data_IF_296157590048
#
_entry.id   IF_296157590048
#
_cell.length_a   1.000
_cell.length_b   1.000
_cell.length_c   1.000
_cell.angle_alpha   90.00
_cell.angle_beta   90.00
_cell.angle_gamma   90.00
#
_symmetry.space_group_name_H-M   'P 1'
#
loop_
_entity.id
_entity.type
_entity.pdbx_description
1 polymer ?
#
# COMPACT_ATOMS: atom_id res chain seq x y z
N UNK A 1 -32.33 -4.97 3.15
CA UNK A 1 -31.84 -4.07 3.17
C UNK A 1 -32.19 -2.53 3.09
N UNK A 2 -32.30 -1.46 3.74
CA UNK A 2 -32.19 0.19 2.91
C UNK A 2 -30.94 0.38 2.96
N UNK A 3 -30.63 0.74 1.42
CA UNK A 3 -29.52 1.14 1.21
C UNK A 3 -29.25 2.51 0.16
N UNK A 4 -28.32 3.58 0.36
CA UNK A 4 -28.10 5.02 -0.75
C UNK A 4 -28.06 3.92 -1.65
N UNK A 5 -28.26 3.53 -2.80
CA UNK A 5 -28.01 3.54 -4.19
C UNK A 5 -26.98 3.93 -4.72
N UNK A 6 -25.87 3.09 -5.29
CA UNK A 6 -24.60 3.74 -5.17
C UNK A 6 -24.43 4.26 -6.93
N UNK A 7 -25.31 3.94 -7.94
CA UNK A 7 -25.78 4.38 -8.88
C UNK A 7 -26.64 5.70 -9.11
N UNK A 8 -27.48 5.94 -8.34
CA UNK A 8 -28.27 7.08 -8.51
C UNK A 8 -28.08 7.93 -6.99
N UNK A 9 -27.70 7.87 -6.00
CA UNK A 9 -27.30 8.37 -4.78
C UNK A 9 -29.07 8.62 -4.00
N UNK A 10 -30.07 7.54 -4.17
CA UNK A 10 -31.19 7.69 -4.09
C UNK A 10 -31.26 6.57 -2.67
N UNK A 11 -31.90 6.52 -1.64
CA UNK A 11 -32.84 5.85 -1.10
C UNK A 11 -32.84 4.55 -1.75
N UNK A 12 -32.92 3.56 -1.36
CA UNK A 12 -34.02 2.26 -2.14
C UNK A 12 -33.54 0.64 -1.12
N UNK A 13 -33.65 -0.49 -1.31
CA UNK A 13 -33.96 -1.86 -1.01
C UNK A 13 -32.68 -2.07 -1.89
N UNK A 14 -31.61 -3.00 -1.52
CA UNK A 14 -31.00 -3.90 -1.37
C UNK A 14 -31.41 -5.31 -1.31
N UNK A 15 -31.42 -6.21 -2.43
CA UNK A 15 -31.85 -7.33 -2.73
C UNK A 15 -30.95 -7.90 -3.66
N UNK A 16 -30.89 -9.50 -3.15
CA UNK A 16 -29.64 -10.11 -4.10
C UNK A 16 -30.52 -11.55 -4.84
N UNK A 17 -30.38 -11.62 -5.56
CA UNK A 17 -31.03 -12.60 -7.32
C UNK A 17 -30.05 -13.56 -7.15
N UNK A 18 -30.21 -14.83 -7.37
CA UNK A 18 -29.19 -15.60 -7.58
C UNK A 18 -29.83 -16.53 -8.93
N UNK A 19 -28.92 -16.40 -9.93
CA UNK A 19 -28.87 -16.64 -11.41
C UNK A 19 -27.50 -17.88 -11.65
N UNK A 20 -27.91 -19.01 -11.89
CA UNK A 20 -26.96 -20.12 -11.94
C UNK A 20 -26.03 -20.09 -10.71
N UNK A 21 -25.14 -20.19 -10.39
CA UNK A 21 -23.75 -20.65 -9.39
C UNK A 21 -23.40 -19.35 -8.93
N UNK A 22 -24.41 -17.94 -9.33
CA UNK A 22 -23.85 -16.60 -8.91
C UNK A 22 -25.11 -15.88 -8.54
N UNK A 23 -25.00 -15.42 -7.10
CA UNK A 23 -25.91 -14.13 -6.58
C UNK A 23 -25.60 -12.51 -7.49
N UNK A 24 -26.37 -11.73 -7.52
CA UNK A 24 -26.47 -10.44 -7.83
C UNK A 24 -26.95 -9.92 -6.90
N UNK A 25 -26.58 -8.46 -6.62
CA UNK A 25 -26.89 -7.70 -6.00
C UNK A 25 -27.47 -6.72 -6.76
N UNK A 26 -28.90 -6.17 -6.54
CA UNK A 26 -29.83 -4.93 -6.87
C UNK A 26 -29.86 -3.91 -5.73
N UNK A 27 -30.03 -2.65 -6.37
CA UNK A 27 -30.65 -1.79 -5.23
C UNK A 27 -32.34 -1.24 -6.27
N UNK A 28 -33.16 -1.84 -5.74
CA UNK A 28 -34.52 -1.65 -6.25
C UNK A 28 -35.30 -0.19 -5.18
N UNK A 29 -35.77 1.20 -6.19
CA UNK A 29 -36.73 1.34 -5.80
C UNK A 29 -38.15 1.89 -6.75
N UNK A 30 -38.57 2.39 -5.38
CA UNK A 30 -40.29 1.96 -5.49
C UNK A 30 -40.96 3.33 -5.28
N UNK A 31 -41.58 3.12 -6.45
CA UNK A 31 -42.24 5.13 -6.91
C UNK A 31 -43.54 4.24 -7.29
N UNK A 32 -44.41 5.94 -7.33
CA UNK A 32 -45.62 5.69 -7.77
C UNK A 32 -45.98 6.16 -9.18
N UNK A 33 -45.98 6.16 -10.06
CA UNK A 33 -46.22 6.91 -11.20
C UNK A 33 -47.63 6.45 -11.59
N UNK A 34 -48.50 7.50 -12.15
CA UNK A 34 -50.42 7.61 -12.40
C UNK A 34 -51.17 6.28 -12.01
N UNK A 35 -50.71 6.30 -10.67
CA UNK A 35 -51.70 5.66 -9.65
C UNK A 35 -50.98 3.88 -9.28
N UNK A 36 -50.13 3.50 -10.27
CA UNK A 36 -49.39 2.65 -10.39
C UNK A 36 -48.33 2.38 -9.39
N UNK A 37 -47.56 1.39 -8.76
CA UNK A 37 -46.21 1.29 -7.83
C UNK A 37 -45.28 0.69 -9.55
N UNK A 38 -44.21 1.12 -9.59
CA UNK A 38 -43.30 0.83 -10.74
C UNK A 38 -41.59 0.51 -9.43
N UNK A 39 -41.70 -0.26 -10.21
CA UNK A 39 -39.71 -0.63 -9.48
C UNK A 39 -38.99 -0.32 -10.44
N UNK A 40 -38.24 0.39 -10.12
CA UNK A 40 -36.53 0.24 -11.01
C UNK A 40 -35.05 -0.11 -10.13
N UNK A 41 -34.94 -0.77 -10.96
CA UNK A 41 -33.90 -2.01 -10.49
C UNK A 41 -32.32 -1.07 -10.98
N UNK A 42 -31.25 -1.08 -10.00
CA UNK A 42 -30.04 -0.86 -10.48
C UNK A 42 -29.54 -1.95 -9.74
N UNK A 43 -28.30 -2.44 -11.06
CA UNK A 43 -27.63 -3.17 -11.02
C UNK A 43 -26.44 -2.73 -9.95
N UNK A 44 -26.41 -3.81 -8.07
CA UNK A 44 -24.90 -3.58 -7.42
C UNK A 44 -23.96 -3.95 -7.46
N UNK A 45 -23.79 -4.90 -8.16
CA UNK A 45 -22.67 -6.09 -8.55
C UNK A 45 -23.21 -7.53 -8.15
N UNK A 46 -22.17 -8.57 -8.42
CA UNK A 46 -22.44 -9.52 -8.38
C UNK A 46 -21.95 -10.09 -6.81
N UNK A 47 -22.81 -10.52 -6.23
CA UNK A 47 -22.52 -10.87 -4.97
C UNK A 47 -20.98 -12.09 -4.73
N UNK A 48 -20.06 -11.84 -4.71
CA UNK A 48 -18.56 -12.19 -4.68
C UNK A 48 -18.43 -13.22 -3.39
N UNK A 49 -19.48 -13.24 -2.75
CA UNK A 49 -19.19 -14.47 -1.84
C UNK A 49 -18.95 -15.94 -2.04
N UNK A 50 -19.77 -16.30 -3.14
CA UNK A 50 -19.32 -17.74 -4.15
C UNK A 50 -18.17 -17.81 -4.77
N UNK A 51 -18.02 -16.24 -5.37
CA UNK A 51 -16.72 -16.60 -5.72
C UNK A 51 -15.71 -16.12 -5.03
N UNK A 52 -15.30 -15.78 -4.12
CA UNK A 52 -15.05 -15.93 -2.97
C UNK A 52 -14.41 -17.24 -2.54
N UNK A 53 -15.58 -18.06 -1.85
CA UNK A 53 -15.43 -19.40 -1.69
C UNK A 53 -14.99 -20.22 -2.52
N UNK A 54 -15.11 -20.06 -3.69
CA UNK A 54 -14.94 -20.61 -4.81
C UNK A 54 -12.99 -20.72 -4.93
N UNK A 55 -12.51 -19.13 -4.87
CA UNK A 55 -11.03 -18.79 -4.82
C UNK A 55 -10.66 -19.41 -3.59
N UNK A 56 -10.96 -19.43 -1.97
CA UNK A 56 -10.59 -19.92 -1.04
C UNK A 56 -10.81 -21.38 -1.19
N UNK A 57 -11.56 -22.31 -2.02
CA UNK A 57 -11.34 -23.37 -2.02
C UNK A 57 -10.36 -23.84 -3.10
N UNK A 58 -9.98 -23.13 -3.94
CA UNK A 58 -8.61 -23.07 -4.82
C UNK A 58 -7.11 -22.80 -4.26
N UNK A 59 -7.15 -21.89 -2.82
CA UNK A 59 -6.42 -21.51 -2.58
C UNK A 59 -5.90 -22.48 -0.98
N UNK A 60 -4.91 -22.79 -0.76
CA UNK A 60 -4.38 -23.60 -0.02
C UNK A 60 -3.56 -22.63 1.24
N UNK A 61 -4.13 -22.90 2.48
CA UNK A 61 -4.70 -21.65 3.16
C UNK A 61 -3.06 -21.53 4.26
N UNK A 62 -2.41 -20.46 3.40
CA UNK A 62 -0.82 -19.90 4.35
C UNK A 62 -1.22 -18.22 4.02
N UNK A 63 -0.90 -17.98 5.01
CA UNK A 63 -0.55 -16.42 5.16
C UNK A 63 0.50 -15.60 5.03
N UNK A 64 0.27 -14.48 3.87
CA UNK A 64 1.39 -13.79 3.05
C UNK A 64 1.28 -12.46 3.52
N UNK A 65 2.21 -12.28 5.02
CA UNK A 65 2.81 -10.69 5.14
C UNK A 65 3.43 -9.91 4.65
N UNK A 66 3.73 -9.81 3.17
CA UNK A 66 3.89 -8.82 2.26
C UNK A 66 3.76 -9.10 0.89
N UNK A 67 2.60 -8.59 0.50
CA UNK A 67 1.92 -8.54 -0.58
C UNK A 67 2.50 -8.26 -2.16
N UNK A 68 3.32 -7.15 -1.69
CA UNK A 68 3.86 -6.44 -2.85
C UNK A 68 5.26 -5.73 -2.56
N UNK A 69 6.34 -6.08 -2.75
CA UNK A 69 7.62 -6.25 -2.78
C UNK A 69 8.21 -4.64 -2.81
N UNK A 70 8.06 -3.51 -2.76
CA UNK A 70 8.37 -2.29 -2.79
C UNK A 70 9.54 -1.53 -2.15
N UNK A 71 10.21 -1.04 -3.15
CA UNK A 71 11.60 -0.31 -2.40
C UNK A 71 11.41 0.70 -0.78
N UNK A 72 12.42 0.54 0.05
CA UNK A 72 12.39 1.37 0.91
C UNK A 72 12.77 0.32 2.53
N UNK A 73 11.97 -1.09 1.97
CA UNK A 73 12.78 -1.84 2.83
C UNK A 73 12.32 -2.24 4.41
N UNK A 74 11.19 -1.47 4.83
CA UNK A 74 10.54 -1.39 6.43
C UNK A 74 10.39 -2.99 6.78
N UNK A 75 9.26 -3.61 5.87
CA UNK A 75 9.62 -5.16 6.35
C UNK A 75 10.77 -6.03 7.30
N UNK A 76 11.82 -5.89 7.21
CA UNK A 76 12.91 -6.30 7.54
C UNK A 76 13.30 -5.38 9.06
N UNK A 77 12.61 -3.85 8.97
CA UNK A 77 13.11 -3.72 10.57
C UNK A 77 11.93 -3.53 11.39
N UNK A 78 10.55 -3.78 10.10
CA UNK A 78 9.16 -3.12 10.74
C UNK A 78 9.11 -3.61 12.79
N UNK A 79 9.11 -4.71 13.42
CA UNK A 79 9.48 -5.02 14.58
C UNK A 79 10.40 -4.13 15.39
N UNK A 80 10.93 -3.40 14.75
CA UNK A 80 11.90 -2.22 15.40
C UNK A 80 10.55 -0.86 15.64
N UNK A 81 10.19 -0.62 14.63
CA UNK A 81 9.76 0.55 13.97
C UNK A 81 7.90 0.44 14.25
N UNK A 82 7.84 -0.78 14.63
CA UNK A 82 6.19 -0.85 15.11
C UNK A 82 6.48 -0.54 16.36
N UNK A 83 7.28 -1.58 17.12
CA UNK A 83 7.92 -0.99 18.76
C UNK A 83 7.40 0.25 18.72
N UNK A 84 8.41 1.27 18.58
CA UNK A 84 8.45 2.81 18.55
C UNK A 84 7.58 3.32 18.27
N UNK A 85 6.61 3.53 17.21
CA UNK A 85 5.49 3.80 17.10
C UNK A 85 4.20 3.35 17.97
N UNK A 86 4.55 2.20 18.34
CA UNK A 86 3.19 1.63 18.94
C UNK A 86 3.59 2.38 20.54
N UNK A 87 4.39 2.20 21.01
CA UNK A 87 5.16 3.21 22.49
C UNK A 87 5.00 4.46 22.48
N UNK A 88 5.07 5.31 21.17
CA UNK A 88 4.73 6.49 21.10
C UNK A 88 2.79 6.86 21.21
N UNK A 89 2.05 6.03 20.90
CA UNK A 89 0.85 5.96 21.55
C UNK A 89 0.25 5.59 22.90
N UNK A 90 0.00 6.77 23.81
CA UNK A 90 -0.76 5.98 24.96
C UNK A 90 -2.25 5.04 24.65
N UNK A 91 -3.00 6.22 24.07
CA UNK A 91 -4.66 5.53 23.77
C UNK A 91 -5.29 6.64 22.70
N UNK A 92 -5.76 5.53 21.92
CA UNK A 92 -6.41 6.26 20.32
C UNK A 92 -6.09 7.22 20.10
N UNK A 93 -5.29 6.90 19.62
CA UNK A 93 -4.19 7.73 18.29
C UNK A 93 -4.82 7.70 16.64
N UNK A 94 -4.35 8.47 16.01
CA UNK A 94 -4.12 8.73 14.63
C UNK A 94 -2.19 8.44 14.01
N UNK A 95 -2.75 7.28 13.06
CA UNK A 95 -1.31 6.49 12.44
C UNK A 95 -1.44 7.20 11.30
N UNK A 96 -0.24 8.18 10.82
CA UNK A 96 -0.13 8.38 9.32
C UNK A 96 1.27 8.37 9.03
N UNK A 97 1.13 7.16 7.75
CA UNK A 97 2.12 7.09 7.25
C UNK A 97 1.80 7.37 5.96
N UNK A 98 2.83 8.48 5.50
CA UNK A 98 3.12 9.70 5.11
C UNK A 98 3.78 9.45 4.11
N UNK A 99 4.90 9.00 3.42
CA UNK A 99 5.20 7.79 2.35
C UNK A 99 4.99 6.36 2.22
N UNK A 100 3.77 6.26 2.08
CA UNK A 100 3.49 4.95 2.18
C UNK A 100 3.92 3.95 1.49
N UNK A 101 4.48 3.71 0.55
CA UNK A 101 5.29 2.24 -0.54
C UNK A 101 4.32 1.37 -0.68
N UNK A 102 4.89 0.17 0.42
CA UNK A 102 4.50 -0.75 0.58
C UNK A 102 3.37 -0.95 1.21
N UNK A 103 2.53 0.05 2.30
CA UNK A 103 2.07 0.25 3.11
C UNK A 103 2.00 -0.85 4.43
N UNK A 104 3.28 -1.32 4.56
CA UNK A 104 3.62 -2.52 5.68
C UNK A 104 3.30 -2.01 7.05
N UNK A 105 3.55 -0.56 7.32
CA UNK A 105 3.47 0.02 8.99
C UNK A 105 1.75 0.20 8.78
N UNK A 106 0.67 0.32 7.96
CA UNK A 106 -0.79 1.11 8.03
C UNK A 106 -0.81 -0.14 8.37
N UNK A 107 -0.77 -1.75 7.67
CA UNK A 107 -1.01 -3.03 7.81
C UNK A 107 -1.64 -3.40 9.41
N UNK A 108 -0.33 -3.33 10.04
CA UNK A 108 0.09 -4.27 10.95
C UNK A 108 0.34 -3.19 12.18
N UNK A 109 0.47 -1.61 12.08
CA UNK A 109 0.31 -1.31 13.62
C UNK A 109 -0.89 -1.74 14.57
N UNK A 110 -0.63 -1.39 15.70
CA UNK A 110 -1.79 -1.96 16.97
C UNK A 110 -3.13 -1.40 16.79
N UNK A 111 -4.46 -1.98 16.26
CA UNK A 111 -5.71 -1.36 16.33
C UNK A 111 -6.33 -1.13 17.13
N UNK A 112 -5.64 -1.57 18.67
CA UNK A 112 -5.65 -1.25 19.76
C UNK A 112 -5.69 0.24 20.23
N UNK A 113 -4.75 0.78 20.15
CA UNK A 113 -4.10 2.04 20.40
C UNK A 113 -4.04 3.37 19.06
N UNK A 114 -4.39 2.91 17.58
CA UNK A 114 -4.79 3.68 16.57
C UNK A 114 -5.81 3.25 15.96
N UNK A 115 -7.05 3.69 16.53
CA UNK A 115 -8.31 4.36 15.70
C UNK A 115 -8.53 4.80 14.76
N UNK A 116 -7.43 5.30 14.21
CA UNK A 116 -7.68 6.39 12.98
C UNK A 116 -5.93 5.81 12.24
N UNK A 117 -6.27 5.24 10.96
CA UNK A 117 -5.13 5.14 10.07
C UNK A 117 -5.45 5.17 9.08
N UNK A 118 -4.47 6.32 8.70
CA UNK A 118 -4.15 6.83 7.18
C UNK A 118 -3.06 6.32 6.56
N UNK A 119 -3.02 5.84 5.37
CA UNK A 119 -1.61 5.49 4.32
C UNK A 119 -1.86 6.68 2.91
N UNK A 120 -0.94 7.23 3.01
CA UNK A 120 -0.59 8.42 1.90
C UNK A 120 0.87 8.04 1.11
N UNK A 121 0.21 8.21 -0.21
CA UNK A 121 1.16 7.98 -1.05
C UNK A 121 1.01 9.38 -1.95
N UNK A 122 2.54 9.49 -2.44
CA UNK A 122 2.22 10.62 -4.00
C UNK A 122 2.08 9.75 -5.32
N UNK A 123 2.19 8.70 -5.31
CA UNK A 123 2.28 7.75 -6.71
C UNK A 123 0.69 7.10 -6.74
N UNK A 124 -0.10 7.82 -7.64
CA UNK A 124 -1.04 7.19 -8.02
C UNK A 124 -1.30 6.00 -8.38
N UNK A 125 -0.70 5.25 -8.57
CA UNK A 125 -0.81 3.69 -9.16
C UNK A 125 -0.67 2.72 -7.89
N UNK A 126 0.28 2.92 -6.59
CA UNK A 126 -0.08 2.36 -5.45
C UNK A 126 -1.22 3.05 -4.16
N UNK A 127 -1.79 4.13 -4.45
CA UNK A 127 -3.40 4.43 -3.67
C UNK A 127 -4.17 3.53 -5.21
N UNK A 128 -4.01 3.98 -5.94
CA UNK A 128 -5.16 3.48 -6.91
C UNK A 128 -5.38 1.30 -6.71
N UNK A 129 -3.92 0.64 -6.40
CA UNK A 129 -3.61 -0.43 -6.03
C UNK A 129 -4.48 -0.60 -4.39
N UNK A 130 -4.61 -0.01 -3.53
CA UNK A 130 -5.07 -0.47 -2.54
C UNK A 130 -6.61 -0.13 -2.37
N UNK A 131 -6.57 0.91 -2.95
CA UNK A 131 -8.63 1.41 -3.50
C UNK A 131 -8.84 0.11 -4.11
N UNK A 132 -8.67 -0.59 -4.94
CA UNK A 132 -8.67 -1.85 -5.56
C UNK A 132 -8.81 -2.66 -5.02
N UNK A 133 -8.11 -2.98 -4.36
CA UNK A 133 -8.08 -4.09 -2.94
C UNK A 133 -9.19 -4.15 -1.98
N UNK A 134 -9.21 -2.99 -1.61
CA UNK A 134 -10.49 -2.38 -0.72
C UNK A 134 -11.95 -2.81 -1.63
N UNK A 135 -12.12 -2.35 -2.55
CA UNK A 135 -13.36 -1.92 -3.41
C UNK A 135 -13.55 -3.29 -4.67
N UNK A 136 -12.72 -4.21 -4.92
CA UNK A 136 -12.54 -4.97 -5.94
C UNK A 136 -11.60 -6.34 -6.10
N UNK A 137 -11.69 -6.80 -4.56
CA UNK A 137 -10.35 -7.78 -4.10
C UNK A 137 -10.80 -8.60 -4.83
N UNK A 138 -11.68 -9.46 -5.26
CA UNK A 138 -11.97 -10.59 -5.85
C UNK A 138 -11.64 -10.99 -7.24
N UNK A 139 -11.98 -9.74 -7.44
CA UNK A 139 -11.66 -9.43 -9.62
C UNK A 139 -10.12 -9.31 -9.78
N UNK A 140 -9.65 -8.59 -8.34
CA UNK A 140 -8.34 -8.50 -8.97
C UNK A 140 -7.67 -9.67 -8.34
N UNK A 141 -8.02 -9.99 -7.38
CA UNK A 141 -7.24 -11.53 -7.09
C UNK A 141 -7.43 -12.46 -8.37
N UNK A 142 -8.79 -12.94 -8.72
CA UNK A 142 -9.14 -13.46 -9.94
C UNK A 142 -8.47 -13.17 -11.46
N UNK A 143 -8.10 -11.98 -11.87
CA UNK A 143 -7.36 -11.72 -12.66
C UNK A 143 -6.25 -12.11 -12.96
N UNK A 144 -5.41 -11.78 -11.39
CA UNK A 144 -3.84 -11.97 -11.05
C UNK A 144 -3.93 -13.38 -11.26
N UNK A 145 -4.43 -14.38 -10.33
CA UNK A 145 -4.50 -15.57 -10.74
C UNK A 145 -4.30 -16.14 -12.05
N UNK A 146 -5.39 -15.92 -12.91
CA UNK A 146 -5.37 -16.11 -14.46
C UNK A 146 -3.98 -15.51 -15.33
N UNK A 147 -3.48 -14.94 -14.46
CA UNK A 147 -2.17 -13.80 -15.57
C UNK A 147 -1.27 -15.15 -15.68
N UNK A 148 -0.85 -15.29 -16.83
CA UNK A 148 0.90 -15.87 -16.93
C UNK A 148 1.98 -15.13 -16.54
N UNK A 149 2.69 -15.89 -15.56
CA UNK A 149 4.19 -15.62 -15.33
C UNK A 149 5.31 -15.73 -16.27
N UNK A 150 5.33 -15.04 -17.28
CA UNK A 150 6.27 -14.61 -18.24
C UNK A 150 7.20 -13.58 -18.85
N UNK A 151 8.28 -13.91 -18.98
CA UNK A 151 8.87 -12.83 -19.95
C UNK A 151 8.59 -11.89 -20.67
N UNK A 152 7.68 -12.27 -21.85
CA UNK A 152 6.39 -11.88 -22.53
C UNK A 152 5.39 -10.69 -22.38
N UNK A 153 5.13 -11.52 -21.24
CA UNK A 153 3.31 -10.90 -20.58
C UNK A 153 4.47 -10.09 -19.34
N UNK A 154 5.47 -9.86 -19.49
CA UNK A 154 6.18 -8.68 -18.04
C UNK A 154 6.22 -7.61 -19.59
N UNK A 155 6.65 -8.05 -20.26
CA UNK A 155 7.17 -6.77 -21.62
C UNK A 155 6.21 -5.83 -21.93
N UNK A 156 4.80 -6.67 -22.10
CA UNK A 156 3.55 -5.99 -22.22
C UNK A 156 3.16 -4.86 -21.10
N UNK A 157 2.94 -5.82 -20.32
CA UNK A 157 2.60 -4.75 -18.63
C UNK A 157 3.83 -4.00 -18.34
N UNK A 158 4.87 -3.86 -18.67
CA UNK A 158 6.09 -2.75 -18.45
C UNK A 158 5.45 -1.53 -19.57
N UNK A 159 5.29 -1.99 -20.48
CA UNK A 159 4.91 -1.02 -21.75
C UNK A 159 3.52 -0.25 -21.53
N UNK A 160 2.63 -1.25 -21.17
CA UNK A 160 1.39 -0.38 -20.44
C UNK A 160 1.96 0.40 -19.67
N UNK A 161 2.53 0.15 -18.77
CA UNK A 161 2.66 0.72 -17.11
C UNK A 161 3.45 2.21 -17.38
N UNK A 162 4.24 2.26 -18.60
CA UNK A 162 5.32 3.31 -18.78
C UNK A 162 4.07 4.44 -20.04
N UNK A 163 3.24 3.83 -20.79
CA UNK A 163 2.99 4.93 -21.74
C UNK A 163 1.16 4.64 -21.91
N UNK A 164 1.00 3.68 -21.17
CA UNK A 164 -0.74 4.26 -21.39
C UNK A 164 -1.18 4.79 -19.85
N UNK A 165 -1.51 6.17 -19.91
CA UNK A 165 -2.38 7.09 -19.05
C UNK A 165 -3.85 6.58 -18.69
N UNK A 166 -4.25 5.91 -19.39
CA UNK A 166 -5.51 6.35 -19.39
C UNK A 166 -6.52 4.04 -19.36
N UNK A 167 -5.60 3.82 -18.01
CA UNK A 167 -5.82 2.74 -17.76
C UNK A 167 -7.24 2.82 -16.79
N UNK A 168 -7.96 1.73 -16.72
CA UNK A 168 -9.16 1.72 -16.17
C UNK A 168 -8.64 1.26 -14.84
N UNK A 169 -9.16 1.68 -13.50
CA UNK A 169 -8.58 1.19 -12.08
C UNK A 169 -7.59 0.03 -11.59
N UNK A 170 -9.28 -1.15 -11.92
CA UNK A 170 -8.73 -2.33 -11.84
C UNK A 170 -7.42 -2.73 -12.43
N UNK A 171 -7.40 -2.41 -13.87
CA UNK A 171 -6.28 -2.99 -14.95
C UNK A 171 -4.66 -2.42 -14.09
N UNK A 172 -5.25 -1.06 -13.93
CA UNK A 172 -4.13 -0.06 -13.60
C UNK A 172 -3.39 -0.99 -12.17
N UNK A 173 -3.98 -1.71 -11.28
CA UNK A 173 -3.78 -2.28 -10.36
C UNK A 173 -3.35 -3.24 -10.34
N UNK A 174 -4.02 -4.43 -11.19
CA UNK A 174 -3.41 -5.32 -11.67
C UNK A 174 -2.03 -4.89 -12.71
N UNK A 175 -1.84 -4.46 -13.36
CA UNK A 175 -0.70 -4.42 -13.92
C UNK A 175 0.09 -4.00 -12.91
N UNK A 176 0.58 -3.00 -11.94
CA UNK A 176 1.12 -2.42 -11.05
C UNK A 176 1.46 -3.82 -10.04
N UNK A 177 0.59 -4.88 -9.61
CA UNK A 177 0.62 -5.60 -8.98
C UNK A 177 2.09 -6.73 -9.47
N UNK A 178 1.48 -6.96 -10.75
CA UNK A 178 2.11 -7.68 -11.87
C UNK A 178 3.60 -7.48 -11.99
N UNK A 179 3.71 -6.13 -12.77
CA UNK A 179 5.37 -5.39 -12.86
C UNK A 179 5.99 -5.87 -11.36
N UNK A 180 5.35 -5.42 -10.07
CA UNK A 180 6.41 -5.38 -9.05
C UNK A 180 6.46 -6.74 -8.55
N UNK A 181 5.85 -7.66 -8.81
CA UNK A 181 6.01 -8.95 -7.75
C UNK A 181 6.47 -10.12 -9.50
N UNK A 182 6.84 -9.54 -10.67
CA UNK A 182 7.85 -9.88 -11.32
C UNK A 182 8.99 -9.38 -11.80
N UNK A 183 9.13 -8.38 -11.28
CA UNK A 183 10.52 -7.64 -11.39
C UNK A 183 11.59 -8.42 -10.34
N UNK A 184 12.49 -8.48 -10.71
CA UNK A 184 13.74 -8.17 -9.76
C UNK A 184 13.47 -7.52 -8.63
N UNK A 185 13.37 -7.51 -7.51
CA UNK A 185 13.41 -6.70 -6.26
C UNK A 185 12.23 -5.57 -6.64
N UNK A 186 11.02 -6.10 -7.25
CA UNK A 186 9.77 -5.21 -7.22
C UNK A 186 10.34 -4.08 -7.81
N UNK A 187 11.19 -3.69 -8.74
CA UNK A 187 11.86 -2.64 -9.60
C UNK A 187 11.19 -2.46 -10.97
N UNK A 188 10.02 -2.67 -11.41
CA UNK A 188 9.41 -2.77 -12.44
C UNK A 188 10.04 -1.75 -13.66
N UNK A 189 10.09 -0.68 -12.63
CA UNK A 189 10.54 0.54 -14.30
C UNK A 189 11.86 0.24 -14.53
N UNK A 190 13.23 -0.31 -13.83
CA UNK A 190 14.76 -0.23 -14.59
C UNK A 190 15.34 -2.12 -14.24
N UNK A 191 14.49 -2.58 -13.79
CA UNK A 191 14.39 -4.08 -13.24
C UNK A 191 14.35 -5.22 -14.45
N UNK A 192 15.16 -6.30 -14.70
CA UNK A 192 14.70 -7.01 -15.69
C UNK A 192 13.08 -7.91 -14.67
N UNK A 193 12.95 -8.91 -15.77
CA UNK A 193 11.65 -10.22 -15.43
C UNK A 193 12.38 -10.87 -14.35
N UNK A 194 11.74 -10.94 -13.02
CA UNK A 194 12.34 -12.01 -12.09
C UNK A 194 12.52 -13.56 -12.61
N UNK A 195 13.53 -14.37 -12.60
CA UNK A 195 14.05 -15.87 -12.85
C UNK A 195 14.80 -16.41 -11.78
N UNK A 196 14.97 -17.58 -11.71
CA UNK A 196 16.10 -18.53 -11.43
C UNK A 196 15.98 -19.50 -12.06
N UNK A 197 17.03 -20.12 -12.07
CA UNK A 197 17.45 -21.49 -12.63
C UNK A 197 17.78 -22.67 -11.80
N UNK A 198 17.94 -22.18 -10.38
CA UNK A 198 17.92 -23.30 -9.66
C UNK A 198 16.71 -23.85 -8.97
N UNK A 199 16.27 -25.20 -9.02
CA UNK A 199 15.00 -25.98 -9.33
C UNK A 199 14.28 -25.84 -7.99
N UNK A 200 14.59 -25.66 -7.26
CA UNK A 200 14.41 -25.37 -5.82
C UNK A 200 13.73 -23.77 -5.44
N UNK A 201 13.59 -23.22 -6.92
CA UNK A 201 12.67 -21.77 -6.93
C UNK A 201 11.89 -21.29 -7.43
N UNK A 202 10.77 -21.70 -7.83
CA UNK A 202 10.20 -20.79 -8.39
C UNK A 202 8.98 -20.23 -8.48
N UNK A 203 9.58 -18.57 -9.31
CA UNK A 203 9.08 -17.26 -9.16
C UNK A 203 7.43 -17.53 -9.65
N UNK A 204 6.86 -18.43 -10.56
CA UNK A 204 5.20 -18.38 -10.93
C UNK A 204 4.54 -18.80 -9.48
N UNK A 205 4.93 -19.94 -8.62
CA UNK A 205 4.71 -20.52 -7.48
C UNK A 205 4.78 -18.87 -6.56
N UNK A 206 5.67 -18.32 -5.72
CA UNK A 206 5.61 -17.08 -5.83
C UNK A 206 5.07 -15.74 -5.64
N UNK A 207 4.59 -16.01 -7.13
CA UNK A 207 3.78 -14.98 -7.65
C UNK A 207 2.52 -15.15 -7.42
N UNK A 208 1.81 -16.63 -8.04
CA UNK A 208 0.46 -16.92 -7.61
C UNK A 208 -0.11 -17.01 -6.18
N UNK A 209 1.16 -17.20 -5.16
CA UNK A 209 1.18 -17.15 -3.71
C UNK A 209 0.55 -15.17 -3.02
N UNK A 210 1.51 -14.58 -3.60
CA UNK A 210 1.33 -13.38 -3.41
C UNK A 210 -0.34 -12.82 -4.06
N UNK A 211 -0.37 -13.16 -5.47
CA UNK A 211 -1.84 -13.00 -5.92
C UNK A 211 -2.69 -13.24 -4.94
N UNK A 212 -2.84 -14.77 -4.30
CA UNK A 212 -3.68 -14.73 -3.43
C UNK A 212 -3.46 -14.27 -2.12
N UNK A 213 -3.10 -13.45 -1.62
CA UNK A 213 -2.93 -13.08 -0.15
C UNK A 213 -3.68 -11.79 -0.50
N UNK A 214 -3.65 -10.86 -1.59
CA UNK A 214 -4.51 -9.91 -2.11
C UNK A 214 -6.06 -9.90 -1.14
N UNK A 215 -6.63 -11.48 -0.96
CA UNK A 215 -8.19 -11.27 -0.46
C UNK A 215 -7.57 -11.10 1.36
N UNK A 216 -6.25 -11.49 2.34
CA UNK A 216 -5.71 -11.21 3.18
C UNK A 216 -5.69 -9.65 3.26
N UNK A 217 -5.26 -9.01 2.34
CA UNK A 217 -5.48 -7.57 2.55
C UNK A 217 -6.37 -7.04 3.11
N UNK A 218 -7.78 -7.23 2.29
CA UNK A 218 -8.69 -6.39 3.05
C UNK A 218 -9.20 -6.18 4.38
N UNK A 219 -9.22 -7.40 4.78
CA UNK A 219 -9.82 -7.74 6.46
C UNK A 219 -8.34 -6.00 7.27
N UNK A 220 -7.48 -5.95 6.61
CA UNK A 220 -6.40 -5.11 6.74
C UNK A 220 -6.59 -3.94 6.82
N UNK A 221 -7.18 -3.99 5.51
CA UNK A 221 -6.86 -2.51 5.18
C UNK A 221 -8.72 -1.77 5.06
N UNK A 222 -9.67 -2.29 5.34
CA UNK A 222 -10.76 -1.88 6.03
C UNK A 222 -11.02 -0.80 6.83
N UNK A 223 -10.57 -0.70 7.45
CA UNK A 223 -10.15 0.10 8.71
C UNK A 223 -9.23 1.50 8.48
N UNK A 224 -8.10 1.56 7.02
CA UNK A 224 -7.33 2.44 6.84
C UNK A 224 -7.98 3.07 5.82
N UNK A 225 -7.46 4.74 5.77
CA UNK A 225 -8.11 5.71 5.26
C UNK A 225 -6.81 5.95 3.84
N UNK A 226 -7.02 6.26 2.89
CA UNK A 226 -6.35 6.06 1.60
C UNK A 226 -6.26 7.64 0.98
N UNK A 227 -5.41 8.14 0.87
CA UNK A 227 -5.01 9.57 0.37
C UNK A 227 -4.03 9.19 -0.43
N UNK A 228 -4.11 10.23 -1.21
CA UNK A 228 -2.54 10.94 -2.83
C UNK A 228 -2.69 12.44 -2.50
N UNK A 229 -2.33 12.81 -1.38
CA UNK A 229 -1.49 14.05 -1.16
C UNK A 229 0.14 14.19 -1.04
N UNK A 230 0.41 15.74 -1.50
CA UNK A 230 1.84 15.87 -1.42
C UNK A 230 1.89 15.47 0.49
N UNK A 231 3.53 15.19 0.83
CA UNK A 231 3.79 15.55 2.28
C UNK A 231 3.14 16.17 2.70
N UNK A 232 3.10 17.37 2.50
CA UNK A 232 2.87 18.79 3.25
C UNK A 232 1.95 18.88 3.37
N UNK A 233 0.53 18.61 2.63
CA UNK A 233 -0.56 18.47 2.95
C UNK A 233 -1.15 17.72 3.76
N UNK A 234 -0.39 16.17 3.40
CA UNK A 234 -1.00 15.26 4.33
C UNK A 234 -0.67 15.52 5.95
N UNK A 235 0.41 16.31 5.79
CA UNK A 235 1.38 16.42 7.74
C UNK A 235 -0.11 17.49 8.09
N UNK A 236 -0.17 18.16 7.20
CA UNK A 236 -0.80 19.63 7.31
C UNK A 236 -2.00 18.94 7.94
N UNK A 237 -2.57 18.39 7.48
CA UNK A 237 -4.03 17.70 7.44
C UNK A 237 -4.40 17.31 8.80
N UNK A 238 -3.67 16.37 9.07
CA UNK A 238 -3.77 15.34 10.35
C UNK A 238 -2.88 15.78 11.56
N UNK A 239 -2.04 16.70 11.47
CA UNK A 239 -1.88 17.40 12.17
C UNK A 239 -2.27 17.51 14.26
N UNK A 240 -2.11 16.91 14.69
CA UNK A 240 -2.87 17.04 16.16
C UNK A 240 -1.76 16.42 17.67
N UNK A 241 -2.36 16.62 18.60
CA UNK A 241 -0.91 15.94 19.63
C UNK A 241 -1.49 14.60 19.64
N UNK A 242 -2.69 13.92 18.94
CA UNK A 242 -2.48 12.22 18.79
C UNK A 242 -2.16 11.55 17.78
N UNK A 243 -1.65 12.24 16.85
CA UNK A 243 -1.03 12.24 15.75
C UNK A 243 0.33 11.75 15.69
N UNK A 244 0.48 10.35 15.04
CA UNK A 244 2.08 9.80 15.23
C UNK A 244 1.85 10.01 13.73
N UNK A 245 2.94 10.24 12.91
CA UNK A 245 3.62 10.29 11.55
C UNK A 245 4.96 9.65 11.10
N UNK A 246 4.90 8.60 10.76
CA UNK A 246 5.86 7.84 10.34
C UNK A 246 6.60 8.15 8.84
N UNK A 247 7.53 8.82 8.40
CA UNK A 247 8.02 8.93 7.14
C UNK A 247 9.34 7.93 6.94
N UNK A 248 9.19 7.80 5.55
CA UNK A 248 9.97 7.00 5.27
C UNK A 248 10.24 7.85 3.15
N UNK A 249 10.55 8.60 3.60
CA UNK A 249 10.70 9.62 2.35
C UNK A 249 11.97 9.19 1.14
N UNK A 250 11.51 9.47 -0.23
CA UNK A 250 12.61 9.22 -1.21
C UNK A 250 13.78 9.78 -0.71
N UNK A 251 14.85 8.91 -1.29
CA UNK A 251 16.07 9.36 -0.61
C UNK A 251 16.73 10.18 -1.87
N UNK A 252 16.91 11.80 -1.75
CA UNK A 252 17.55 12.45 -2.40
C UNK A 252 18.13 12.20 -4.12
N UNK A 253 19.35 11.18 -3.70
CA UNK A 253 20.19 10.79 -4.40
C UNK A 253 19.30 9.77 -5.46
N UNK A 254 18.72 9.31 -5.50
CA UNK A 254 18.00 8.23 -5.89
C UNK A 254 16.52 8.03 -5.80
N UNK A 255 15.48 8.68 -6.26
CA UNK A 255 14.39 8.97 -5.78
C UNK A 255 14.19 8.67 -6.89
N UNK A 256 14.55 9.39 -7.89
CA UNK A 256 13.79 9.43 -9.31
C UNK A 256 14.45 8.16 -10.02
N UNK A 257 15.53 7.36 -9.53
CA UNK A 257 15.55 5.99 -9.99
C UNK A 257 14.67 5.06 -9.34
N UNK A 258 14.46 4.97 -8.16
CA UNK A 258 13.85 4.52 -7.37
C UNK A 258 11.97 3.99 -8.36
N UNK A 259 11.69 5.28 -7.70
CA UNK A 259 9.98 5.76 -7.49
C UNK A 259 9.61 6.05 -8.64
N UNK A 260 10.94 7.00 -9.27
CA UNK A 260 9.70 7.64 -11.06
C UNK A 260 9.52 9.13 -10.40
N UNK A 261 9.63 9.48 -9.37
CA UNK A 261 8.90 11.07 -8.42
C UNK A 261 10.65 11.36 -7.99
N UNK A 262 10.73 12.84 -8.40
CA UNK A 262 11.58 13.82 -7.85
C UNK A 262 11.56 14.10 -6.39
N UNK A 263 12.53 14.20 -5.32
CA UNK A 263 12.68 14.13 -3.94
C UNK A 263 14.01 15.39 -4.03
N UNK A 264 13.60 15.81 -4.08
CA UNK A 264 14.93 16.76 -3.97
C UNK A 264 15.57 17.14 -2.53
N UNK A 265 16.66 17.67 -2.39
CA UNK A 265 17.62 17.79 -1.03
C UNK A 265 16.44 18.86 -0.48
N UNK A 266 15.99 19.96 -1.34
CA UNK A 266 14.93 21.34 -0.37
C UNK A 266 13.78 20.33 -0.28
N UNK A 267 12.93 19.50 -0.51
CA UNK A 267 12.16 18.99 -0.25
C UNK A 267 11.95 17.94 1.02
N UNK A 268 13.72 17.41 1.27
CA UNK A 268 13.98 16.89 2.26
C UNK A 268 14.15 18.21 3.76
N UNK A 269 14.78 19.28 3.11
CA UNK A 269 14.77 20.40 4.28
C UNK A 269 13.29 20.71 4.71
N UNK A 270 12.14 21.01 3.45
CA UNK A 270 11.37 21.60 3.91
C UNK A 270 9.73 20.66 4.64
N UNK A 271 10.61 19.09 4.71
CA UNK A 271 9.74 18.07 5.35
C UNK A 271 10.35 18.12 6.87
N UNK A 272 11.71 18.46 6.86
CA UNK A 272 12.33 18.91 7.92
C UNK A 272 12.08 20.06 9.08
N UNK A 273 11.41 20.81 8.20
CA UNK A 273 11.32 22.15 8.92
C UNK A 273 9.78 22.18 9.17
N UNK A 274 8.94 21.46 8.54
CA UNK A 274 7.23 21.31 8.93
C UNK A 274 7.56 20.84 10.03
N UNK A 275 8.54 19.37 10.17
CA UNK A 275 8.70 18.56 11.75
C UNK A 275 8.71 18.90 12.92
N UNK A 276 9.54 20.21 12.73
CA UNK A 276 10.14 21.30 13.63
C UNK A 276 8.31 21.71 14.16
N UNK A 277 7.31 21.93 13.48
CA UNK A 277 6.26 22.71 13.90
C UNK A 277 4.97 22.06 14.00
N UNK A 278 5.29 20.45 14.13
CA UNK A 278 3.52 19.58 14.34
C UNK A 278 3.81 19.36 15.87
N UNK A 279 2.50 19.34 16.21
CA UNK A 279 1.70 19.65 17.55
C UNK A 279 2.18 17.60 17.81
N UNK A 280 2.39 16.68 16.73
CA UNK A 280 2.05 15.23 16.95
C UNK A 280 3.18 15.08 17.16
N UNK A 281 3.47 13.37 17.32
CA UNK A 281 4.55 12.82 17.07
C UNK A 281 5.13 12.59 15.97
N UNK A 282 6.57 12.15 15.38
CA UNK A 282 6.93 11.81 14.49
C UNK A 282 8.01 10.76 14.55
N UNK A 283 8.27 9.68 13.35
CA UNK A 283 9.31 8.72 13.50
C UNK A 283 9.69 8.88 12.20
N UNK A 284 10.87 9.32 11.67
CA UNK A 284 11.33 9.87 10.61
C UNK A 284 12.55 8.58 10.29
N UNK A 285 12.39 8.05 9.03
CA UNK A 285 13.76 7.08 8.85
C UNK A 285 14.29 7.49 7.68
N UNK A 286 15.64 7.88 7.96
CA UNK A 286 16.25 7.59 6.76
C UNK A 286 17.77 7.17 6.49
N UNK A 287 18.63 7.49 5.53
CA UNK A 287 20.29 6.99 6.14
C UNK A 287 21.17 7.77 6.80
N UNK A 288 22.33 7.41 6.92
CA UNK A 288 23.60 8.60 7.36
C UNK A 288 23.94 9.53 6.32
N UNK A 289 24.13 9.23 4.96
CA UNK A 289 23.89 10.03 3.87
C UNK A 289 23.19 11.27 3.79
N UNK A 290 21.67 10.73 3.73
CA UNK A 290 20.53 11.67 3.65
C UNK A 290 20.23 12.49 5.25
N UNK A 291 20.49 12.23 6.34
CA UNK A 291 21.00 12.83 7.42
C UNK A 291 21.64 13.90 7.43
N UNK A 292 22.89 14.30 6.82
CA UNK A 292 23.74 14.71 6.73
C UNK A 292 23.37 16.43 6.28
N UNK A 293 22.08 16.17 5.58
CA UNK A 293 21.36 17.59 4.59
C UNK A 293 20.62 18.32 6.15
N UNK A 294 19.97 17.23 6.78
CA UNK A 294 18.97 17.95 7.66
C UNK A 294 18.96 17.96 9.27
N UNK A 295 20.22 17.31 9.34
CA UNK A 295 21.05 17.30 10.71
C UNK A 295 20.81 18.85 11.07
N UNK A 296 21.05 19.83 10.63
CA UNK A 296 20.64 21.35 11.32
C UNK A 296 19.86 22.20 11.68
N UNK A 297 18.15 21.02 10.99
CA UNK A 297 17.40 21.43 11.37
C UNK A 297 16.77 20.60 12.19
N UNK A 298 16.59 18.82 12.82
CA UNK A 298 16.63 18.03 13.36
C UNK A 298 17.86 17.61 14.18
N UNK A 299 18.08 18.36 15.04
CA UNK A 299 19.59 18.47 15.86
C UNK A 299 19.70 17.00 16.96
N UNK A 300 20.37 16.53 16.93
CA UNK A 300 20.33 15.50 18.10
C UNK A 300 20.33 15.55 19.56
N UNK A 301 20.50 17.21 19.68
CA UNK A 301 20.43 17.46 21.11
C UNK A 301 18.81 17.62 21.64
N UNK A 302 18.34 17.91 20.32
CA UNK A 302 16.90 18.31 20.72
C UNK A 302 15.84 17.15 20.05
N UNK A 303 16.21 16.13 18.94
CA UNK A 303 15.44 15.21 19.00
C UNK A 303 16.23 13.66 19.25
N UNK A 304 15.79 12.79 19.15
CA UNK A 304 16.09 11.37 19.87
C UNK A 304 16.90 10.55 18.35
N UNK A 305 18.08 10.85 17.81
CA UNK A 305 18.72 10.27 16.89
C UNK A 305 18.94 8.85 16.77
N UNK A 306 18.67 8.20 16.45
CA UNK A 306 19.30 6.53 16.44
C UNK A 306 19.88 5.72 15.46
N UNK A 307 21.15 5.17 15.56
CA UNK A 307 21.82 4.54 14.46
C UNK A 307 21.81 3.30 14.09
N UNK A 308 21.34 2.47 13.49
CA UNK A 308 21.16 1.22 13.04
C UNK A 308 22.26 0.78 12.08
N UNK A 309 22.74 -0.30 12.18
CA UNK A 309 23.68 -0.79 11.17
C UNK A 309 23.06 -1.78 11.08
N UNK A 310 22.84 -2.05 9.36
CA UNK A 310 22.27 -2.94 8.99
C UNK A 310 23.14 -3.70 7.55
N UNK A 311 23.28 -5.14 7.60
CA UNK A 311 23.96 -5.89 6.54
C UNK A 311 23.35 -5.64 5.03
N UNK A 312 23.52 -5.58 4.49
CA UNK A 312 22.84 -5.53 2.64
C UNK A 312 22.83 -6.73 2.06
N UNK A 313 21.54 -7.35 2.68
CA UNK A 313 21.14 -8.43 1.91
C UNK A 313 21.29 -8.35 0.55
N UNK A 314 21.18 -7.07 0.00
CA UNK A 314 21.03 -7.18 -1.56
C UNK A 314 22.85 -7.32 -2.46
N UNK A 315 23.88 -7.48 -1.48
CA UNK A 315 25.45 -7.57 -2.02
C UNK A 315 25.60 -8.84 -1.86
N UNK A 316 25.39 -9.54 -3.17
CA UNK A 316 25.56 -10.91 -3.09
C UNK A 316 27.18 -10.58 -3.55
N UNK A 317 28.27 -10.18 -2.90
CA UNK A 317 30.01 -10.50 -3.50
C UNK A 317 30.28 -11.76 -2.42
N UNK A 318 30.72 -12.83 -3.18
CA UNK A 318 31.13 -13.99 -3.04
C UNK A 318 32.48 -13.79 -2.60
N UNK A 319 32.90 -14.02 -1.12
CA UNK A 319 34.07 -14.33 -0.46
C UNK A 319 34.41 -12.53 0.38
N UNK A 320 33.62 -11.53 0.46
CA UNK A 320 34.49 -10.44 0.99
C UNK A 320 32.68 -10.17 1.67
N UNK A 321 33.32 -9.41 2.86
CA UNK A 321 32.65 -8.74 4.27
C UNK A 321 31.48 -7.89 2.86
N UNK A 322 30.22 -8.27 3.98
CA UNK A 322 28.69 -7.63 3.53
C UNK A 322 28.80 -5.92 3.47
N UNK A 323 28.19 -5.31 2.07
CA UNK A 323 28.40 -3.32 2.99
C UNK A 323 27.17 -3.58 3.86
N UNK A 324 27.97 -2.82 5.16
CA UNK A 324 27.26 -2.26 5.68
C UNK A 324 26.11 -0.91 5.40
N UNK A 325 24.83 -1.00 5.91
CA UNK A 325 24.37 0.49 5.71
C UNK A 325 23.71 1.35 7.43
N UNK A 326 23.83 2.06 7.42
CA UNK A 326 23.83 3.10 8.79
C UNK A 326 22.43 3.75 8.46
N UNK A 327 21.45 3.15 9.23
CA UNK A 327 19.54 3.86 9.20
C UNK A 327 19.74 4.66 9.96
N UNK A 328 19.22 5.84 10.32
CA UNK A 328 18.98 6.86 11.22
C UNK A 328 17.68 7.00 11.32
N UNK A 329 17.34 7.04 12.50
CA UNK A 329 15.69 6.87 12.97
C UNK A 329 15.95 8.66 14.04
N UNK A 330 15.35 9.40 13.64
CA UNK A 330 14.78 10.56 14.19
C UNK A 330 13.39 10.46 14.82
N UNK A 331 13.48 10.94 16.20
CA UNK A 331 12.05 11.03 17.09
C UNK A 331 11.61 12.53 17.52
N UNK A 332 10.69 12.93 18.07
CA UNK A 332 10.50 13.95 19.13
C UNK A 332 9.78 13.24 20.26
N UNK A 333 9.56 12.21 20.44
CA UNK A 333 9.02 11.09 21.52
C UNK A 333 10.08 10.28 21.82
N UNK A 334 10.13 9.73 22.98
CA UNK A 334 11.22 8.87 24.29
C UNK A 334 10.55 7.67 24.10
#
# INVERSE_FOLDING_TARGET
>A
MKVVCPICGQIGYLISEKRGNYRYNYVIHIYQEDGKIKKKKHYAGKDINELRKEIEKLIDNKNVRKIISYAGGDYYIADELLKRINAACSDRCTFVEVFGGSGYLSQSVDRKKFTNIIYNDINDKLVTFYKITKENPEKLALLLALLPYGRSYYKIVRELLNNNKNLAELEAAALLFYGINSSFFGGYARKGFAFSVEPGKNAAKVFRKHARGILDLVEKWKDVTIENLDFRDVIKMYDSEKTIFYLDPPYPDRAEDYYGISFTIDDLRDMAKILTQIKGKFLLKIDDKTYIFIQDILKGDKYRVERIERVLNMDKRRGENRRKWILVLISNFT
#
